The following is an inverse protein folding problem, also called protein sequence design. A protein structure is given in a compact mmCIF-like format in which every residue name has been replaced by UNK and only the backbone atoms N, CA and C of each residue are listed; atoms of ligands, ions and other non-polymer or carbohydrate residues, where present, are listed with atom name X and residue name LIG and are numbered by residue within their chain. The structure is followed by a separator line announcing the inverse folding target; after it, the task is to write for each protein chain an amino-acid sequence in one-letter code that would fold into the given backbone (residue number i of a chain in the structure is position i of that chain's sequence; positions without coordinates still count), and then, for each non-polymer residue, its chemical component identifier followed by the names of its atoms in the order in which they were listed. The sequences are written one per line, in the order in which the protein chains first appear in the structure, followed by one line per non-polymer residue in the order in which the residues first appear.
data_IF_762729875673
#
_entry.id   IF_762729875673
#
_cell.length_a   1.000
_cell.length_b   1.000
_cell.length_c   1.000
_cell.angle_alpha   90.00
_cell.angle_beta   90.00
_cell.angle_gamma   90.00
#
_symmetry.space_group_name_H-M   'P 1'
#
loop_
_entity.id
_entity.type
_entity.pdbx_description
1 polymer ?
#
# COMPACT_ATOMS: atom_id res chain seq x y z
N UNK A 1 32.99 24.79 -14.87
CA UNK A 1 32.35 23.57 -15.18
C UNK A 1 30.91 23.08 -14.39
N UNK A 2 30.05 23.78 -14.79
CA UNK A 2 28.50 24.13 -14.05
C UNK A 2 28.41 22.45 -13.56
N UNK A 3 27.95 22.25 -12.21
CA UNK A 3 27.19 21.40 -11.63
C UNK A 3 25.66 20.92 -11.95
N UNK A 4 25.67 19.70 -12.62
CA UNK A 4 24.20 19.90 -13.67
C UNK A 4 23.25 20.03 -11.84
N UNK A 5 22.35 20.52 -12.04
CA UNK A 5 21.18 21.05 -11.36
C UNK A 5 20.73 19.77 -10.20
N UNK A 6 20.89 18.52 -10.99
CA UNK A 6 20.16 17.07 -10.14
C UNK A 6 21.29 16.84 -9.07
N UNK A 7 23.02 17.40 -9.31
CA UNK A 7 23.47 17.35 -8.37
C UNK A 7 23.55 17.99 -7.06
N UNK A 8 22.67 18.83 -6.99
CA UNK A 8 22.06 19.78 -5.84
C UNK A 8 21.23 19.13 -5.20
N UNK A 9 20.16 18.28 -5.35
CA UNK A 9 18.87 17.49 -5.04
C UNK A 9 19.59 16.09 -4.58
N UNK A 10 19.68 15.63 -3.10
CA UNK A 10 20.74 14.60 -2.91
C UNK A 10 19.06 13.28 -3.10
N UNK A 11 17.95 14.08 -2.22
CA UNK A 11 16.98 12.58 -3.23
C UNK A 11 17.02 12.30 -4.40
N UNK A 12 16.88 13.02 -5.49
CA UNK A 12 16.78 12.45 -6.64
C UNK A 12 17.83 11.06 -7.33
N UNK A 13 18.90 11.24 -6.34
CA UNK A 13 20.18 10.30 -6.64
C UNK A 13 19.42 8.66 -6.23
N UNK A 14 18.46 8.64 -5.36
CA UNK A 14 17.73 7.80 -4.58
C UNK A 14 16.40 7.27 -5.06
N UNK A 15 15.67 8.21 -5.31
CA UNK A 15 14.66 7.81 -6.26
C UNK A 15 14.24 8.20 -7.17
N UNK A 16 15.42 8.27 -8.18
CA UNK A 16 15.71 7.92 -9.75
C UNK A 16 15.41 6.74 -9.85
N UNK A 17 17.10 6.19 -9.17
CA UNK A 17 17.47 4.38 -9.53
C UNK A 17 16.58 3.49 -9.02
N UNK A 18 15.88 4.15 -7.74
CA UNK A 18 14.56 3.23 -6.99
C UNK A 18 13.54 3.31 -8.11
N UNK A 19 13.12 4.16 -8.65
CA UNK A 19 11.85 4.04 -10.06
C UNK A 19 12.63 3.03 -11.27
N UNK A 20 13.77 3.50 -11.25
CA UNK A 20 14.08 2.53 -12.85
C UNK A 20 14.49 0.96 -11.98
N UNK A 21 14.54 0.87 -10.97
CA UNK A 21 14.45 -0.38 -10.47
C UNK A 21 12.84 -1.44 -10.45
N UNK A 22 11.33 -0.83 -10.44
CA UNK A 22 10.55 -0.35 -10.38
C UNK A 22 10.25 -1.11 -11.42
N UNK A 23 10.46 -0.47 -12.39
CA UNK A 23 10.46 -0.40 -14.18
C UNK A 23 11.29 -1.66 -14.81
N UNK A 24 12.78 -1.87 -13.98
CA UNK A 24 13.21 -2.91 -14.93
C UNK A 24 12.57 -4.50 -14.16
N UNK A 25 11.93 -3.99 -13.03
CA UNK A 25 11.31 -5.53 -12.69
C UNK A 25 9.72 -5.44 -13.28
N UNK A 26 8.79 -4.69 -13.95
CA UNK A 26 8.33 -5.47 -14.75
C UNK A 26 8.22 -5.42 -15.85
N UNK A 27 9.58 -5.02 -16.79
CA UNK A 27 10.24 -5.47 -18.29
C UNK A 27 10.51 -7.01 -17.92
N UNK A 28 11.24 -7.15 -16.97
CA UNK A 28 12.02 -8.77 -16.94
C UNK A 28 11.48 -9.71 -15.76
N UNK A 29 11.65 -11.08 -16.09
CA UNK A 29 10.77 -11.74 -15.22
C UNK A 29 11.20 -11.58 -13.49
N UNK A 30 10.62 -12.32 -12.99
CA UNK A 30 10.30 -11.76 -11.58
C UNK A 30 12.32 -12.75 -11.48
N UNK A 31 12.82 -11.91 -10.46
CA UNK A 31 13.87 -12.56 -10.21
C UNK A 31 13.72 -12.90 -8.82
N UNK A 32 14.54 -13.92 -8.23
CA UNK A 32 14.32 -14.61 -7.26
C UNK A 32 15.09 -13.67 -5.76
N UNK A 33 14.17 -13.62 -4.88
CA UNK A 33 14.29 -12.36 -3.94
C UNK A 33 16.05 -12.54 -3.64
N UNK A 34 16.69 -13.73 -3.86
CA UNK A 34 17.93 -13.72 -3.01
C UNK A 34 18.90 -13.12 -4.04
N UNK A 35 18.95 -12.90 -5.05
CA UNK A 35 19.39 -12.32 -6.53
C UNK A 35 19.45 -11.31 -6.17
N UNK A 36 18.20 -9.81 -5.93
CA UNK A 36 18.09 -8.85 -5.80
C UNK A 36 18.77 -8.47 -4.56
N UNK A 37 18.60 -9.11 -3.37
CA UNK A 37 18.94 -9.20 -2.00
C UNK A 37 20.86 -9.61 -2.22
N UNK A 38 21.13 -10.18 -2.82
CA UNK A 38 22.58 -10.50 -3.02
C UNK A 38 23.04 -9.13 -3.89
N UNK A 39 22.24 -8.33 -5.20
CA UNK A 39 22.89 -7.04 -5.11
C UNK A 39 23.26 -5.59 -4.66
N UNK A 40 21.90 -5.77 -3.24
CA UNK A 40 22.18 -4.69 -2.29
C UNK A 40 23.51 -5.13 -1.65
N UNK A 41 23.84 -6.22 -1.10
CA UNK A 41 24.61 -6.77 -0.36
C UNK A 41 26.33 -6.09 -1.23
N UNK A 42 25.98 -6.62 -2.30
CA UNK A 42 27.62 -5.83 -2.99
C UNK A 42 27.33 -4.12 -3.54
N UNK A 43 26.31 -3.77 -3.27
CA UNK A 43 26.14 -2.44 -3.41
C UNK A 43 26.74 -2.14 -1.95
N UNK A 44 26.30 -2.21 -1.18
CA UNK A 44 26.93 -2.16 0.09
C UNK A 44 27.94 -2.52 0.83
N UNK A 45 28.97 -3.73 0.24
CA UNK A 45 30.34 -4.01 0.16
C UNK A 45 30.86 -2.91 -0.70
N UNK A 46 30.56 -2.49 -2.09
CA UNK A 46 30.91 -1.51 -2.67
C UNK A 46 31.31 0.06 -1.57
N UNK A 47 30.50 -0.05 -1.25
CA UNK A 47 30.31 0.94 -0.15
C UNK A 47 31.30 1.43 0.91
N UNK A 48 31.56 0.15 1.55
CA UNK A 48 32.25 0.11 2.46
C UNK A 48 33.92 -0.06 2.10
N UNK A 49 33.96 -0.74 1.19
CA UNK A 49 35.43 -0.75 0.29
C UNK A 49 35.87 0.87 0.20
N UNK A 50 34.66 1.29 -0.78
CA UNK A 50 34.84 2.92 -0.83
C UNK A 50 35.17 3.42 0.25
N UNK A 51 34.57 3.49 1.47
CA UNK A 51 34.70 4.29 2.51
C UNK A 51 35.77 4.12 3.13
N UNK A 52 36.90 3.04 2.86
CA UNK A 52 38.20 2.62 3.53
C UNK A 52 39.37 3.09 2.56
N UNK A 53 39.12 3.44 1.36
CA UNK A 53 39.89 3.81 0.22
C UNK A 53 40.19 5.41 0.14
N UNK A 54 38.81 5.82 1.19
CA UNK A 54 38.52 7.59 1.34
C UNK A 54 39.38 7.74 2.48
N UNK A 55 40.11 7.44 3.41
CA UNK A 55 41.07 7.64 4.83
C UNK A 55 41.80 8.83 4.41
N UNK A 56 42.81 8.80 3.01
CA UNK A 56 43.78 10.13 3.62
C UNK A 56 42.94 11.13 2.23
N UNK A 57 43.51 12.18 2.64
CA UNK A 57 42.82 13.32 1.54
C UNK A 57 43.08 13.22 0.40
N UNK A 58 44.21 12.84 -0.27
CA UNK A 58 44.53 12.40 -1.72
C UNK A 58 43.06 11.62 -2.37
N UNK A 59 43.53 10.06 -1.40
CA UNK A 59 42.51 9.37 -2.22
C UNK A 59 40.92 9.78 -1.87
N UNK A 60 40.35 10.84 -1.22
CA UNK A 60 39.11 11.29 -1.22
C UNK A 60 39.05 11.53 -2.11
N UNK A 61 39.68 12.92 -2.96
CA UNK A 61 39.20 12.95 -3.92
C UNK A 61 39.13 12.31 -5.11
N UNK A 62 39.63 11.54 -5.58
CA UNK A 62 40.11 10.75 -6.42
C UNK A 62 38.34 9.59 -6.34
N UNK A 63 38.09 9.22 -4.96
CA UNK A 63 37.22 8.01 -4.74
C UNK A 63 35.32 9.27 -4.82
N UNK A 64 35.72 10.35 -4.53
CA UNK A 64 34.63 11.50 -4.46
C UNK A 64 33.53 10.67 -5.38
N UNK A 65 34.12 11.30 -7.03
CA UNK A 65 32.91 11.33 -8.05
C UNK A 65 32.33 9.67 -8.10
N UNK A 66 32.86 9.09 -7.74
CA UNK A 66 32.44 6.76 -7.90
C UNK A 66 31.29 7.08 -6.26
N UNK A 67 31.17 7.73 -5.14
CA UNK A 67 30.95 7.48 -4.44
C UNK A 67 28.97 7.52 -4.51
N UNK A 68 28.58 8.17 -5.42
CA UNK A 68 27.42 7.54 -5.92
C UNK A 68 27.13 6.08 -6.58
N UNK A 69 27.91 5.24 -6.77
CA UNK A 69 27.78 4.02 -7.84
C UNK A 69 26.81 3.35 -6.61
N UNK A 70 27.32 2.75 -5.00
CA UNK A 70 26.59 2.04 -4.26
C UNK A 70 25.16 2.51 -4.12
N UNK A 71 25.34 3.75 -4.09
CA UNK A 71 23.60 4.40 -3.79
C UNK A 71 22.68 3.90 -5.10
N UNK A 72 22.97 4.17 -6.02
CA UNK A 72 22.09 3.95 -7.43
C UNK A 72 22.19 2.17 -7.61
N UNK A 73 23.07 1.17 -7.04
CA UNK A 73 23.29 -0.41 -7.14
C UNK A 73 21.67 -0.73 -6.26
N UNK A 74 21.98 0.42 -4.77
CA UNK A 74 20.91 -0.10 -3.57
C UNK A 74 19.89 0.26 -3.99
N UNK A 75 19.63 1.32 -4.27
CA UNK A 75 18.58 1.95 -4.25
C UNK A 75 17.12 1.64 -5.37
N UNK A 76 18.26 0.83 -6.99
CA UNK A 76 18.25 0.19 -8.41
C UNK A 76 16.66 -1.58 -7.51
N UNK A 77 18.09 -1.97 -6.62
CA UNK A 77 18.34 -3.31 -5.97
C UNK A 77 16.68 -3.68 -5.14
N UNK A 78 16.46 -2.18 -3.96
CA UNK A 78 15.52 -2.20 -3.48
C UNK A 78 14.02 -1.69 -4.08
N UNK A 79 14.15 -1.68 -4.92
CA UNK A 79 13.02 -0.82 -6.39
C UNK A 79 12.49 -2.06 -7.01
N UNK A 80 13.27 -2.92 -7.62
CA UNK A 80 13.07 -4.40 -7.75
C UNK A 80 12.84 -4.91 -7.08
N UNK A 81 12.99 -5.17 -5.62
CA UNK A 81 12.91 -6.05 -4.61
C UNK A 81 11.38 -6.07 -4.14
N UNK A 82 11.21 -4.23 -4.35
CA UNK A 82 9.61 -4.13 -3.58
C UNK A 82 8.98 -4.71 -5.05
N UNK A 83 8.72 -4.30 -6.10
CA UNK A 83 8.02 -4.76 -7.42
C UNK A 83 7.92 -6.31 -7.40
N UNK A 84 9.01 -7.19 -7.26
CA UNK A 84 8.91 -8.54 -7.18
C UNK A 84 8.32 -9.08 -5.97
N UNK A 85 8.04 -8.84 -4.64
CA UNK A 85 7.56 -9.04 -3.47
C UNK A 85 5.70 -9.09 -3.52
N UNK A 86 5.59 -7.78 -4.32
CA UNK A 86 4.37 -6.94 -4.51
C UNK A 86 3.37 -8.12 -5.80
N UNK A 87 4.68 -8.67 -6.59
CA UNK A 87 3.79 -9.88 -7.83
C UNK A 87 2.78 -10.51 -7.03
N UNK A 88 1.44 -10.51 -7.69
CA UNK A 88 0.59 -11.73 -7.22
C UNK A 88 1.40 -12.92 -7.65
N UNK A 89 0.93 -13.90 -6.98
CA UNK A 89 1.60 -15.69 -6.98
C UNK A 89 0.70 -15.90 -7.88
N UNK A 90 1.29 -16.64 -9.18
CA UNK A 90 0.53 -17.32 -10.48
C UNK A 90 -0.14 -18.32 -9.87
N UNK A 91 -1.18 -19.08 -9.59
CA UNK A 91 -1.95 -19.96 -8.75
C UNK A 91 -2.19 -21.77 -10.07
N UNK A 92 -1.66 -22.53 -10.06
CA UNK A 92 -2.01 -23.68 -10.71
C UNK A 92 -3.41 -24.43 -10.22
N UNK A 93 -4.75 -23.14 -11.57
CA UNK A 93 -5.66 -23.57 -11.16
C UNK A 93 -6.69 -25.22 -10.92
N UNK A 94 -5.43 -25.91 -11.62
CA UNK A 94 -6.50 -27.55 -11.81
C UNK A 94 -6.09 -28.37 -10.85
N UNK A 95 -4.98 -27.37 -9.92
CA UNK A 95 -4.46 -28.25 -8.51
C UNK A 95 -5.40 -27.64 -7.71
N UNK A 96 -5.54 -26.56 -7.42
CA UNK A 96 -6.32 -25.22 -6.71
C UNK A 96 -8.04 -25.80 -6.52
N UNK A 97 -8.57 -25.68 -7.55
CA UNK A 97 -10.10 -25.98 -7.54
C UNK A 97 -10.27 -27.42 -6.88
N UNK A 98 -12.19 -27.18 -6.62
CA UNK A 98 -12.60 -28.27 -6.09
C UNK A 98 -12.23 -29.11 -4.95
N UNK A 99 -10.71 -28.07 -4.12
CA UNK A 99 -10.64 -28.22 -2.73
C UNK A 99 -11.08 -27.07 -1.60
N UNK A 100 -11.28 -27.85 -0.82
CA UNK A 100 -11.22 -27.31 0.85
C UNK A 100 -10.53 -25.90 0.86
N UNK A 101 -10.58 -24.66 0.48
CA UNK A 101 -10.09 -23.73 1.04
C UNK A 101 -10.08 -22.68 2.01
N UNK A 102 -8.88 -22.15 2.65
CA UNK A 102 -8.88 -21.66 3.78
C UNK A 102 -8.54 -20.11 3.66
N UNK A 103 -8.96 -19.16 4.40
CA UNK A 103 -8.57 -17.80 3.94
C UNK A 103 -9.08 -17.04 5.11
N UNK A 104 -8.39 -15.94 5.64
CA UNK A 104 -8.72 -14.75 6.48
C UNK A 104 -9.04 -13.72 5.42
N UNK A 105 -10.37 -12.72 5.52
CA UNK A 105 -10.89 -11.61 4.93
C UNK A 105 -10.07 -10.38 5.37
N UNK A 106 -9.59 -10.24 4.56
CA UNK A 106 -9.07 -8.50 4.89
C UNK A 106 -9.46 -7.58 4.38
N UNK A 107 -10.79 -7.43 3.71
CA UNK A 107 -11.93 -6.21 3.59
C UNK A 107 -13.17 -6.87 3.07
N UNK A 108 -13.80 -6.08 3.40
CA UNK A 108 -15.41 -6.43 3.16
C UNK A 108 -16.48 -5.16 2.34
N UNK A 109 -16.27 -5.14 1.32
CA UNK A 109 -17.29 -4.08 0.89
C UNK A 109 -19.15 -4.28 0.62
N UNK A 110 -19.55 -3.82 0.93
CA UNK A 110 -21.49 -4.05 1.14
C UNK A 110 -21.41 -3.35 -0.30
N UNK A 111 -22.32 -4.02 -1.55
CA UNK A 111 -23.07 -3.04 -2.29
C UNK A 111 -24.92 -4.07 -2.10
N UNK A 112 -25.60 -3.28 -2.49
CA UNK A 112 -26.96 -2.99 -2.27
C UNK A 112 -27.52 -4.54 -2.34
N UNK A 113 -27.14 -5.59 -2.87
CA UNK A 113 -27.32 -7.09 -3.13
C UNK A 113 -25.96 -7.99 -3.20
N UNK A 114 -25.02 -7.66 -3.17
CA UNK A 114 -24.16 -8.30 -3.01
C UNK A 114 -23.11 -7.93 -1.96
N UNK A 115 -22.03 -8.91 -1.85
CA UNK A 115 -20.82 -8.60 -0.94
C UNK A 115 -19.55 -8.79 -1.26
N UNK A 116 -18.66 -8.15 -1.67
CA UNK A 116 -17.25 -8.31 -2.12
C UNK A 116 -16.38 -8.21 -1.14
N UNK A 117 -15.46 -9.30 -1.18
CA UNK A 117 -14.41 -9.70 -0.18
C UNK A 117 -13.03 -9.98 -0.82
N UNK A 118 -12.27 -8.94 0.26
CA UNK A 118 -10.66 -9.71 -0.34
C UNK A 118 -10.64 -10.60 0.68
N UNK A 119 -9.36 -12.01 0.10
CA UNK A 119 -9.28 -12.60 1.21
C UNK A 119 -8.10 -13.34 0.75
N UNK A 120 -7.19 -13.43 1.54
CA UNK A 120 -5.77 -13.95 1.81
C UNK A 120 -5.95 -15.35 2.02
N UNK A 121 -5.38 -16.14 1.10
CA UNK A 121 -5.41 -17.51 1.43
C UNK A 121 -4.29 -18.14 2.09
N UNK A 122 -4.43 -19.10 3.52
CA UNK A 122 -3.99 -19.60 4.18
C UNK A 122 -4.22 -20.76 3.96
N UNK A 123 -4.53 -21.73 2.89
CA UNK A 123 -4.72 -22.97 2.60
C UNK A 123 -2.95 -23.31 1.88
N UNK A 124 -2.79 -24.50 1.47
CA UNK A 124 -1.44 -24.66 1.40
C UNK A 124 -1.15 -24.57 0.00
N UNK A 125 -1.79 -24.93 -1.20
CA UNK A 125 -2.01 -25.19 -2.62
C UNK A 125 -2.04 -23.59 -3.00
N UNK A 126 -2.62 -22.52 -2.31
CA UNK A 126 -3.02 -20.83 -2.44
C UNK A 126 -2.08 -20.08 -1.80
N UNK A 127 -1.23 -20.69 -0.46
CA UNK A 127 -1.13 -20.10 0.23
C UNK A 127 -0.53 -18.79 -0.47
N UNK A 128 0.04 -17.73 0.55
CA UNK A 128 0.00 -16.00 -0.34
C UNK A 128 -0.37 -15.29 -1.08
N UNK A 129 -1.24 -15.89 -1.76
CA UNK A 129 -2.61 -15.61 -2.81
C UNK A 129 -3.86 -14.79 -1.95
N UNK A 130 -4.04 -13.57 -2.84
CA UNK A 130 -5.22 -12.68 -2.63
C UNK A 130 -6.21 -12.93 -3.33
N UNK A 131 -6.97 -13.17 -3.04
CA UNK A 131 -8.20 -13.73 -3.87
C UNK A 131 -9.60 -12.61 -4.09
N UNK A 132 -10.30 -11.95 -4.98
CA UNK A 132 -11.91 -11.26 -4.89
C UNK A 132 -12.87 -12.61 -5.25
N UNK A 133 -13.74 -12.31 -3.68
CA UNK A 133 -15.23 -13.20 -3.81
C UNK A 133 -16.00 -12.13 -3.52
N UNK A 134 -17.11 -12.50 -4.19
CA UNK A 134 -18.17 -11.94 -4.96
C UNK A 134 -19.19 -12.71 -3.93
N UNK A 135 -19.84 -12.68 -3.35
CA UNK A 135 -21.00 -12.94 -3.01
C UNK A 135 -22.44 -12.52 -3.71
N UNK A 136 -23.28 -13.62 -3.80
CA UNK A 136 -25.05 -13.31 -4.29
C UNK A 136 -25.63 -13.08 -2.58
N UNK A 137 -26.17 -11.96 -2.51
CA UNK A 137 -26.85 -11.79 -1.05
C UNK A 137 -25.14 -11.54 -0.24
N UNK A 138 -26.07 -10.60 0.83
CA UNK A 138 -25.23 -9.97 2.42
C UNK A 138 -25.68 -10.84 3.37
N UNK A 139 -24.21 -11.46 3.63
CA UNK A 139 -23.91 -12.10 4.94
C UNK A 139 -22.93 -10.68 5.97
N UNK A 140 -24.16 -10.16 6.55
CA UNK A 140 -23.39 -9.50 8.17
C UNK A 140 -23.11 -9.85 9.50
N UNK A 141 -22.93 -11.41 9.07
CA UNK A 141 -22.18 -11.83 10.12
C UNK A 141 -20.64 -11.89 9.96
N UNK A 142 -20.26 -11.72 8.71
CA UNK A 142 -18.72 -11.87 8.47
C UNK A 142 -18.06 -10.13 8.62
N UNK A 143 -17.01 -10.35 9.62
CA UNK A 143 -16.10 -8.91 9.44
C UNK A 143 -14.47 -9.20 9.54
N UNK A 144 -14.35 -8.24 9.22
CA UNK A 144 -13.03 -8.21 8.40
C UNK A 144 -12.07 -8.80 9.57
N UNK A 145 -11.01 -9.95 9.22
CA UNK A 145 -9.92 -10.46 10.53
C UNK A 145 -10.67 -12.07 10.81
N UNK A 146 -12.06 -11.99 9.79
CA UNK A 146 -12.67 -13.58 10.07
C UNK A 146 -12.04 -14.81 9.07
N UNK A 147 -12.21 -15.71 9.83
CA UNK A 147 -11.48 -16.83 9.03
C UNK A 147 -12.05 -18.18 8.41
N UNK A 148 -12.47 -18.13 7.15
CA UNK A 148 -13.88 -18.27 6.39
C UNK A 148 -13.22 -19.67 5.94
N UNK A 149 -13.96 -20.90 5.24
CA UNK A 149 -13.71 -22.02 4.83
C UNK A 149 -14.65 -22.14 3.84
N UNK A 150 -14.26 -22.15 2.39
CA UNK A 150 -14.95 -22.64 1.18
C UNK A 150 -14.18 -23.46 0.44
N UNK A 151 -15.46 -23.95 -0.78
CA UNK A 151 -15.02 -24.61 -1.78
C UNK A 151 -14.48 -23.95 -2.96
N UNK A 152 -13.04 -23.97 -2.83
CA UNK A 152 -12.03 -23.40 -3.92
C UNK A 152 -12.67 -23.28 -5.44
N UNK A 153 -12.91 -22.54 -6.27
CA UNK A 153 -13.47 -22.25 -7.40
C UNK A 153 -13.05 -20.90 -8.50
N UNK A 154 -11.55 -20.90 -8.28
CA UNK A 154 -11.37 -19.75 -8.71
C UNK A 154 -10.90 -19.80 -10.17
N UNK A 155 -11.43 -18.46 -10.23
CA UNK A 155 -11.27 -18.11 -12.33
C UNK A 155 -10.54 -16.69 -12.43
N UNK A 156 -9.31 -16.38 -13.32
CA UNK A 156 -8.83 -15.37 -13.95
C UNK A 156 -9.60 -14.08 -14.06
N UNK A 157 -9.29 -13.05 -13.60
CA UNK A 157 -10.46 -11.97 -13.38
C UNK A 157 -9.85 -11.74 -14.69
N UNK A 158 -10.76 -11.20 -15.71
CA UNK A 158 -10.70 -10.70 -17.32
C UNK A 158 -11.75 -9.19 -17.35
N UNK A 159 -11.59 -8.77 -18.42
CA UNK A 159 -12.02 -7.46 -18.75
C UNK A 159 -13.67 -8.47 -19.74
N UNK A 160 -14.71 -7.52 -19.03
CA UNK A 160 -15.76 -7.46 -20.47
C UNK A 160 -14.87 -6.60 -21.47
N UNK A 161 -14.64 -7.17 -22.39
CA UNK A 161 -14.09 -6.31 -24.49
C UNK A 161 -15.19 -5.37 -24.83
N UNK A 162 -15.11 -4.17 -23.68
CA UNK A 162 -16.12 -3.33 -23.91
C UNK A 162 -14.80 -2.14 -24.30
N UNK A 163 -14.83 -1.24 -25.39
CA UNK A 163 -13.44 -0.34 -25.67
C UNK A 163 -13.77 0.57 -24.52
N UNK A 164 -14.57 0.81 -23.74
CA UNK A 164 -14.79 2.80 -22.92
C UNK A 164 -14.46 2.21 -21.56
N UNK A 165 -15.07 0.67 -20.87
CA UNK A 165 -15.10 0.03 -19.47
C UNK A 165 -13.51 0.17 -19.26
N UNK A 166 -13.45 1.02 -17.54
CA UNK A 166 -12.22 0.72 -17.11
C UNK A 166 -11.82 -0.57 -16.81
N UNK A 167 -10.02 -0.55 -17.17
CA UNK A 167 -9.42 -2.22 -17.05
C UNK A 167 -9.56 -2.19 -15.74
N UNK A 168 -10.51 -3.52 -15.16
CA UNK A 168 -10.88 -3.81 -13.69
C UNK A 168 -9.92 -4.72 -13.51
N UNK A 169 -9.54 -5.74 -14.61
CA UNK A 169 -8.53 -6.84 -14.42
C UNK A 169 -6.93 -5.94 -13.90
N UNK A 170 -6.89 -5.00 -14.63
CA UNK A 170 -5.44 -4.39 -14.47
C UNK A 170 -5.75 -3.46 -13.27
N UNK A 171 -6.55 -2.62 -12.56
CA UNK A 171 -7.19 -2.31 -11.57
C UNK A 171 -7.03 -2.93 -10.11
N UNK A 172 -7.55 -4.39 -10.16
CA UNK A 172 -7.31 -5.91 -9.69
C UNK A 172 -5.97 -6.27 -9.38
N UNK A 173 -5.21 -6.18 -10.64
CA UNK A 173 -4.06 -6.87 -10.50
C UNK A 173 -2.76 -5.96 -10.14
N UNK A 174 -3.18 -4.58 -10.00
CA UNK A 174 -2.17 -3.86 -9.23
C UNK A 174 -2.32 -3.99 -7.90
N UNK A 175 -3.59 -4.20 -6.95
CA UNK A 175 -3.49 -4.79 -5.61
C UNK A 175 -3.49 -5.77 -5.33
N UNK A 176 -2.36 -6.76 -6.37
CA UNK A 176 -2.00 -7.73 -5.92
C UNK A 176 -3.12 -9.47 -6.27
N UNK A 177 -4.18 -9.02 -6.86
CA UNK A 177 -5.57 -9.34 -6.86
C UNK A 177 -5.72 -10.03 -7.90
N UNK A 178 -5.50 -11.54 -8.41
CA UNK A 178 -5.64 -11.73 -9.82
C UNK A 178 -6.64 -12.49 -10.44
N UNK A 179 -7.26 -12.98 -9.36
CA UNK A 179 -8.45 -14.50 -9.43
C UNK A 179 -9.51 -14.16 -8.02
N UNK A 180 -10.67 -14.79 -9.07
CA UNK A 180 -11.95 -13.98 -8.22
C UNK A 180 -13.01 -15.46 -8.40
N UNK A 181 -13.86 -15.45 -7.33
CA UNK A 181 -14.88 -16.55 -7.48
C UNK A 181 -16.35 -15.80 -7.03
N UNK A 182 -17.24 -16.39 -7.98
CA UNK A 182 -18.60 -15.85 -7.23
C UNK A 182 -19.03 -17.27 -6.35
N UNK A 183 -19.66 -17.22 -5.10
CA UNK A 183 -20.39 -17.71 -4.04
C UNK A 183 -21.52 -17.56 -3.51
N UNK A 184 -22.39 -18.43 -3.46
CA UNK A 184 -23.68 -17.92 -2.16
C UNK A 184 -22.91 -17.85 -1.08
N UNK A 185 -23.53 -16.59 -0.47
CA UNK A 185 -23.18 -16.18 0.89
C UNK A 185 -22.92 -17.12 2.22
N UNK A 186 -24.06 -18.46 1.97
CA UNK A 186 -24.21 -19.04 2.85
C UNK A 186 -22.86 -20.75 2.32
N UNK A 187 -22.59 -20.52 1.45
CA UNK A 187 -21.43 -21.48 1.27
C UNK A 187 -20.26 -21.33 2.17
N UNK A 188 -19.72 -19.83 2.60
CA UNK A 188 -18.68 -19.30 3.32
C UNK A 188 -19.27 -20.38 4.78
N UNK A 189 -18.39 -20.75 5.49
CA UNK A 189 -18.20 -21.00 6.80
C UNK A 189 -17.02 -20.23 7.65
N UNK A 190 -17.64 -19.72 8.57
CA UNK A 190 -16.74 -19.00 9.44
C UNK A 190 -16.54 -20.00 10.90
N UNK A 191 -14.90 -20.13 10.54
CA UNK A 191 -14.74 -20.98 11.40
C UNK A 191 -13.64 -20.47 12.73
N UNK A 192 -13.26 -19.58 12.75
CA UNK A 192 -12.56 -18.38 13.56
C UNK A 192 -12.23 -16.47 13.22
N UNK A 193 -11.47 -16.31 13.95
CA UNK A 193 -11.14 -14.54 14.36
C UNK A 193 -10.07 -14.80 14.29
N UNK A 194 -8.76 -13.87 13.70
CA UNK A 194 -7.86 -13.41 14.40
C UNK A 194 -8.08 -12.08 14.18
N UNK A 195 -7.31 -11.51 15.37
CA UNK A 195 -6.61 -10.02 15.18
C UNK A 195 -5.55 -10.03 14.69
N UNK A 196 -5.41 -9.09 13.16
CA UNK A 196 -4.75 -8.66 12.27
C UNK A 196 -4.23 -7.34 12.88
N UNK A 197 -3.27 -6.58 12.49
CA UNK A 197 -2.88 -5.22 12.93
C UNK A 197 -3.63 -4.35 11.84
N UNK A 198 -3.72 -5.04 10.48
CA UNK A 198 -4.75 -4.08 10.02
C UNK A 198 -6.22 -4.45 10.45
N UNK A 199 -6.74 -5.52 11.07
CA UNK A 199 -7.90 -5.29 11.45
C UNK A 199 -8.43 -4.59 12.47
N UNK A 200 -7.21 -4.60 13.30
CA UNK A 200 -6.94 -3.29 14.66
C UNK A 200 -6.98 -2.07 13.45
N UNK A 201 -6.28 -1.68 12.69
CA UNK A 201 -6.32 -0.49 11.74
C UNK A 201 -7.48 -0.12 11.56
N UNK A 202 -8.55 -0.72 10.66
CA UNK A 202 -9.83 -0.75 9.90
C UNK A 202 -11.01 -0.66 11.19
N UNK A 203 -10.81 -1.28 12.12
CA UNK A 203 -11.82 -1.24 13.57
C UNK A 203 -11.41 -0.11 14.24
N UNK A 204 -10.47 0.74 14.50
CA UNK A 204 -10.14 2.20 14.51
C UNK A 204 -10.67 2.98 13.55
N UNK A 205 -10.82 2.93 12.75
CA UNK A 205 -10.95 3.89 11.48
C UNK A 205 -12.96 3.51 11.51
N UNK A 206 -13.40 2.42 11.85
CA UNK A 206 -14.87 2.35 11.66
C UNK A 206 -15.43 3.26 12.52
N UNK A 207 -14.73 2.94 14.43
CA UNK A 207 -14.84 3.88 15.40
C UNK A 207 -14.69 5.41 15.00
N UNK A 208 -13.44 5.72 14.62
CA UNK A 208 -14.31 7.36 14.24
C UNK A 208 -15.00 7.28 13.44
N UNK A 209 -15.09 6.99 12.17
CA UNK A 209 -16.22 7.00 11.06
C UNK A 209 -17.82 7.18 12.27
N UNK A 210 -17.98 6.33 12.78
CA UNK A 210 -19.17 5.84 13.68
C UNK A 210 -19.57 7.14 14.58
N UNK A 211 -18.10 8.11 15.11
CA UNK A 211 -18.13 9.09 15.96
C UNK A 211 -18.52 10.48 15.59
N UNK A 212 -17.59 10.56 14.22
CA UNK A 212 -17.92 11.39 13.47
C UNK A 212 -19.75 11.41 12.68
N UNK A 213 -20.37 10.29 12.59
CA UNK A 213 -21.75 10.22 12.51
C UNK A 213 -22.55 10.67 13.83
N UNK A 214 -22.01 10.44 14.89
CA UNK A 214 -22.88 10.56 16.49
C UNK A 214 -22.82 12.35 16.30
N UNK A 215 -21.93 13.31 15.79
CA UNK A 215 -22.04 14.29 16.10
C UNK A 215 -23.23 14.81 15.19
N UNK A 216 -23.90 16.39 15.87
CA UNK A 216 -25.00 16.96 15.17
C UNK A 216 -24.52 17.87 13.90
N UNK A 217 -23.66 17.51 13.12
CA UNK A 217 -23.31 18.29 12.41
C UNK A 217 -24.00 17.80 11.02
N UNK A 218 -24.17 18.62 9.65
CA UNK A 218 -25.02 18.58 8.31
C UNK A 218 -24.15 16.65 8.15
N UNK A 219 -25.08 16.22 7.17
CA UNK A 219 -24.84 15.05 6.46
C UNK A 219 -23.48 15.65 5.88
N UNK A 220 -23.52 15.98 4.90
CA UNK A 220 -22.50 16.74 4.22
C UNK A 220 -21.60 17.16 4.42
N UNK A 221 -21.42 17.76 5.38
CA UNK A 221 -20.45 17.81 6.56
C UNK A 221 -19.59 17.02 7.30
N UNK A 222 -20.36 15.50 7.65
CA UNK A 222 -19.74 14.64 7.92
C UNK A 222 -18.64 13.81 7.15
N UNK A 223 -19.78 14.04 5.81
CA UNK A 223 -18.73 12.95 4.45
C UNK A 223 -17.62 13.72 3.81
N UNK A 224 -17.41 15.33 4.16
CA UNK A 224 -16.38 16.20 3.53
C UNK A 224 -14.96 15.98 5.09
N UNK A 225 -15.88 15.87 5.93
CA UNK A 225 -14.73 15.26 7.22
C UNK A 225 -14.17 14.18 7.15
N UNK A 226 -15.12 12.91 6.57
CA UNK A 226 -14.75 11.69 6.40
C UNK A 226 -13.63 11.69 5.31
N UNK A 227 -14.07 12.40 4.48
CA UNK A 227 -13.23 12.35 2.90
C UNK A 227 -11.87 12.98 3.16
N UNK A 228 -11.59 14.03 4.15
CA UNK A 228 -10.40 14.95 4.04
C UNK A 228 -10.07 14.48 5.32
N UNK A 229 -10.10 13.79 6.32
CA UNK A 229 -9.33 13.41 7.60
C UNK A 229 -9.05 11.80 7.14
N UNK A 230 -9.68 11.12 6.59
CA UNK A 230 -9.64 9.57 6.63
C UNK A 230 -9.30 9.02 5.12
N UNK A 231 -9.24 9.77 3.72
CA UNK A 231 -9.52 9.69 2.25
C UNK A 231 -10.16 8.73 2.20
N UNK A 232 -11.68 8.94 2.61
CA UNK A 232 -12.51 7.64 2.21
C UNK A 232 -13.66 8.97 1.52
N UNK A 233 -13.62 8.48 0.01
CA UNK A 233 -14.55 9.42 -0.79
C UNK A 233 -15.66 8.81 -1.21
N UNK A 234 -15.93 7.52 -0.77
CA UNK A 234 -17.43 6.43 -1.11
C UNK A 234 -18.28 7.66 -0.83
N UNK A 235 -17.63 8.44 0.57
CA UNK A 235 -19.31 9.31 1.35
C UNK A 235 -19.63 10.72 0.20
N UNK A 236 -18.39 10.80 -0.97
CA UNK A 236 -19.12 11.94 -1.60
C UNK A 236 -20.18 11.34 -2.70
N UNK A 237 -20.64 12.34 -3.01
CA UNK A 237 -21.92 12.09 -4.04
C UNK A 237 -20.74 12.36 -5.77
N UNK A 238 -21.09 11.63 -6.96
CA UNK A 238 -20.93 11.98 -8.00
C UNK A 238 -20.85 12.91 -8.71
N UNK A 239 -21.95 13.91 -8.44
CA UNK A 239 -22.07 15.37 -8.69
C UNK A 239 -20.88 16.10 -8.12
N UNK A 240 -20.89 16.42 -6.68
CA UNK A 240 -19.85 17.01 -5.90
C UNK A 240 -18.29 16.13 -6.76
N UNK A 241 -18.25 15.24 -6.85
CA UNK A 241 -16.84 15.18 -7.55
C UNK A 241 -16.52 15.58 -8.61
N UNK A 242 -17.92 15.78 -10.03
CA UNK A 242 -17.60 16.10 -10.85
C UNK A 242 -17.39 17.97 -10.79
N UNK A 243 -18.14 18.23 -10.07
CA UNK A 243 -17.84 19.79 -9.44
C UNK A 243 -16.36 20.00 -9.22
N UNK A 244 -15.50 19.54 -8.06
CA UNK A 244 -14.37 19.65 -8.02
C UNK A 244 -13.56 19.24 -8.98
N UNK A 245 -14.07 18.11 -10.40
CA UNK A 245 -12.80 18.10 -11.24
C UNK A 245 -12.84 18.98 -12.49
N UNK A 246 -13.79 19.97 -12.56
CA UNK A 246 -14.23 20.80 -13.72
C UNK A 246 -13.68 21.88 -13.15
N UNK A 247 -13.63 22.36 -11.56
CA UNK A 247 -13.01 23.58 -10.61
C UNK A 247 -11.28 23.09 -11.00
N UNK A 248 -11.00 21.64 -11.19
CA UNK A 248 -9.36 21.60 -11.08
C UNK A 248 -8.91 21.46 -9.68
N UNK A 249 -9.37 20.90 -9.04
CA UNK A 249 -9.33 21.02 -7.44
C UNK A 249 -9.75 19.36 -6.93
N UNK A 250 -9.33 18.41 -7.53
CA UNK A 250 -9.99 17.18 -7.38
C UNK A 250 -8.99 16.47 -6.74
N UNK A 251 -7.94 17.07 -6.61
CA UNK A 251 -6.59 16.94 -5.72
C UNK A 251 -7.11 16.75 -4.38
N UNK A 252 -7.72 17.97 -4.18
CA UNK A 252 -8.19 18.38 -2.54
C UNK A 252 -8.67 17.65 -2.05
N UNK A 253 -9.61 16.80 -2.85
CA UNK A 253 -10.19 15.69 -2.01
C UNK A 253 -9.28 14.22 -2.36
N UNK A 254 -7.87 14.30 -2.61
CA UNK A 254 -7.36 12.91 -2.68
C UNK A 254 -6.79 13.52 -0.91
N UNK A 255 -6.01 12.75 -0.39
CA UNK A 255 -5.44 12.59 0.67
C UNK A 255 -3.81 12.84 -0.47
N UNK A 256 -3.76 14.25 -0.17
CA UNK A 256 -2.45 14.95 -0.85
C UNK A 256 -1.38 14.70 -0.16
N UNK A 257 -0.09 14.97 -0.61
CA UNK A 257 0.99 15.12 0.36
C UNK A 257 1.07 16.47 0.92
N UNK A 258 0.10 17.88 0.84
CA UNK A 258 0.05 18.84 1.36
C UNK A 258 -1.19 18.35 2.94
N UNK A 259 -1.57 17.52 2.95
CA UNK A 259 -2.77 16.86 4.03
C UNK A 259 -1.83 16.63 5.01
N UNK A 260 -0.46 15.37 4.39
CA UNK A 260 0.02 14.67 5.53
C UNK A 260 0.88 15.91 5.82
N UNK A 261 1.49 16.55 4.69
CA UNK A 261 2.33 18.25 5.71
C UNK A 261 1.93 18.96 6.71
N UNK A 262 0.66 19.32 6.35
CA UNK A 262 -0.25 20.07 7.24
C UNK A 262 -0.32 19.05 8.85
N UNK A 263 -0.60 17.93 8.65
CA UNK A 263 -0.73 17.01 9.59
C UNK A 263 0.42 16.91 10.77
N UNK A 264 1.50 16.88 9.64
CA UNK A 264 3.22 16.98 10.28
C UNK A 264 3.46 17.56 11.00
N UNK A 265 2.89 19.15 10.47
CA UNK A 265 3.48 20.09 11.06
C UNK A 265 2.72 20.12 12.69
N UNK A 266 0.88 20.40 12.86
CA UNK A 266 0.32 20.32 13.70
C UNK A 266 0.82 19.01 14.65
N UNK A 267 1.39 17.89 14.40
CA UNK A 267 1.83 16.88 15.67
C UNK A 267 2.97 17.52 16.02
N UNK A 268 4.06 18.08 14.73
CA UNK A 268 5.10 18.60 15.17
C UNK A 268 5.16 19.63 16.39
N UNK A 269 3.89 20.67 16.20
CA UNK A 269 3.45 21.79 16.97
C UNK A 269 3.16 21.32 18.34
N UNK A 270 1.96 20.58 18.32
CA UNK A 270 1.64 19.56 19.77
C UNK A 270 3.16 19.04 20.21
N UNK A 271 3.67 18.64 19.92
CA UNK A 271 4.92 17.60 20.43
C UNK A 271 6.09 18.50 21.03
N UNK A 272 5.62 19.75 20.70
CA UNK A 272 6.83 21.25 21.06
C UNK A 272 6.78 21.15 22.12
N UNK A 273 6.46 20.82 23.10
CA UNK A 273 6.86 21.16 25.05
C UNK A 273 8.01 19.49 25.12
N UNK A 274 8.46 18.53 24.24
CA UNK A 274 9.60 18.12 24.26
C UNK A 274 10.79 19.04 24.41
N UNK A 275 10.84 19.64 23.64
CA UNK A 275 11.84 20.70 23.43
C UNK A 275 12.30 21.40 24.37
N UNK A 276 11.80 21.55 25.29
CA UNK A 276 11.96 21.99 27.30
C UNK A 276 13.10 20.67 27.93
N UNK A 277 12.53 19.87 27.24
CA UNK A 277 13.67 18.49 28.08
C UNK A 277 14.59 18.36 27.18
N UNK A 278 15.11 18.81 26.13
CA UNK A 278 15.77 18.48 25.16
C UNK A 278 15.91 17.17 24.56
N UNK A 279 14.84 17.02 24.24
CA UNK A 279 14.21 15.69 23.33
C UNK A 279 13.92 15.61 21.85
N UNK A 280 14.68 16.69 21.41
CA UNK A 280 14.23 17.05 19.55
C UNK A 280 14.73 15.40 18.97
N UNK A 281 15.20 14.79 18.93
CA UNK A 281 15.66 13.52 18.27
C UNK A 281 14.28 12.76 18.77
N UNK A 282 13.80 12.23 20.01
CA UNK A 282 12.35 12.19 20.19
C UNK A 282 11.06 12.69 20.09
N UNK A 283 11.05 14.36 19.54
CA UNK A 283 9.96 14.77 18.95
C UNK A 283 10.29 14.21 17.49
N UNK A 284 11.02 14.29 16.98
CA UNK A 284 11.52 13.97 15.35
C UNK A 284 10.94 12.47 15.27
N UNK A 285 10.87 11.51 15.95
CA UNK A 285 11.38 9.97 16.03
C UNK A 285 8.90 9.83 16.28
N UNK A 286 8.92 10.54 16.93
CA UNK A 286 7.42 10.49 17.25
C UNK A 286 6.93 10.92 16.71
N UNK A 287 7.01 12.02 15.93
CA UNK A 287 6.20 12.58 14.88
C UNK A 287 6.27 11.89 13.64
N UNK A 288 7.18 10.93 13.02
CA UNK A 288 7.36 10.50 11.72
C UNK A 288 6.76 9.36 12.18
N UNK A 289 6.60 8.78 13.56
CA UNK A 289 5.65 7.61 13.70
C UNK A 289 3.99 7.76 13.69
N UNK A 290 3.85 9.27 14.35
CA UNK A 290 2.84 9.11 14.23
C UNK A 290 1.84 9.25 13.10
N UNK A 291 2.95 10.01 12.15
CA UNK A 291 2.94 10.07 10.58
C UNK A 291 2.13 8.83 9.68
N UNK A 292 3.09 8.16 9.78
CA UNK A 292 3.43 6.52 9.67
C UNK A 292 1.72 6.08 9.92
N UNK A 293 1.80 5.71 11.41
CA UNK A 293 0.54 5.25 11.74
C UNK A 293 -0.75 6.03 11.14
N UNK A 294 -0.73 7.63 11.15
CA UNK A 294 -2.03 7.82 10.45
C UNK A 294 -2.40 7.52 8.97
N UNK A 295 -1.35 7.38 8.53
CA UNK A 295 -1.12 6.97 6.87
C UNK A 295 -1.69 5.21 6.62
N UNK A 296 -0.77 4.81 7.43
CA UNK A 296 -1.71 2.99 7.61
C UNK A 296 -2.96 3.08 7.85
N UNK A 297 -3.65 4.07 9.19
CA UNK A 297 -4.92 4.23 9.25
C UNK A 297 -5.99 4.70 8.42
N UNK A 298 -5.61 5.94 6.95
CA UNK A 298 -6.40 5.99 6.13
C UNK A 298 -6.44 5.58 5.15
N UNK A 299 -5.22 4.38 4.74
CA UNK A 299 -5.23 3.31 4.09
C UNK A 299 -4.53 3.75 2.40
#
# INVERSE_FOLDING_TARGET
MGSSPLSKIPITRIVVPFGGGIVLGNYFPPVPILATVSLAIIGCAIAIMMSMLSRTPESRSKVRPFSIIPIIIISLALGWTIYSIHQPSVLNLSQTNSKLGYGRIESIDFKERSMYMTVDMLSSHAQGSTILLTTKGCNYSLTEGDNVAFVVKLQRISNPNMPEDTDFALIQKRKGIIYQQHIDAKAITKYGHTDSFWSLMTNARKRIIASIHRTTLSLETKHYIIALLLGDRKYIDQQTRSEYSYAGISHVLALSGLHIGIIMIFIWLLLWPLDFYQLKKLRFVLSVVIVIFYDVLTG
#
